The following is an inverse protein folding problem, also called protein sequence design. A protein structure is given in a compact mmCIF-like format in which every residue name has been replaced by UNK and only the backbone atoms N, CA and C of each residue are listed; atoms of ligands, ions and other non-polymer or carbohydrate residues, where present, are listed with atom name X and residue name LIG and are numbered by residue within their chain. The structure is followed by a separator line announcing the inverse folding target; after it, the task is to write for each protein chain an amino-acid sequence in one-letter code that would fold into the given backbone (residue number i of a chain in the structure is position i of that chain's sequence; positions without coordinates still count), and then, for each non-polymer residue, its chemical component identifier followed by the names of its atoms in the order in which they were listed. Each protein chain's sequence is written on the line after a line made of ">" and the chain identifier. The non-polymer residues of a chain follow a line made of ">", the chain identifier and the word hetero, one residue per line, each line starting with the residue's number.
data_IF_269141899428
#
_entry.id   IF_269141899428
#
_cell.length_a   1.000
_cell.length_b   1.000
_cell.length_c   1.000
_cell.angle_alpha   90.00
_cell.angle_beta   90.00
_cell.angle_gamma   90.00
#
_symmetry.space_group_name_H-M   'P 1'
#
loop_
_entity.id
_entity.type
_entity.pdbx_description
1 polymer ?
#
# COMPACT_ATOMS: atom_id res chain seq x y z
N UNK A 1 -20.01 -1.35 -10.29
CA UNK A 1 -18.09 -1.53 -10.67
C UNK A 1 -17.55 -2.57 -10.11
N UNK A 2 -17.31 -3.65 -10.20
CA UNK A 2 -16.66 -4.62 -9.43
C UNK A 2 -15.15 -4.25 -9.40
N UNK A 3 -15.04 -4.42 -7.96
CA UNK A 3 -13.75 -3.77 -7.37
C UNK A 3 -12.53 -4.77 -7.76
N UNK A 4 -11.33 -4.15 -8.40
CA UNK A 4 -10.45 -5.64 -8.28
C UNK A 4 -9.91 -6.44 -7.30
N UNK A 5 -9.55 -7.40 -7.68
CA UNK A 5 -8.82 -8.85 -6.44
C UNK A 5 -8.18 -7.48 -5.57
N UNK A 6 -7.20 -6.98 -6.06
CA UNK A 6 -6.36 -5.93 -5.32
C UNK A 6 -7.23 -5.11 -4.50
N UNK A 7 -7.85 -4.30 -5.17
CA UNK A 7 -8.65 -3.21 -4.25
C UNK A 7 -9.76 -4.08 -3.46
N UNK A 8 -9.95 -4.87 -3.24
CA UNK A 8 -10.84 -5.52 -2.65
C UNK A 8 -9.75 -5.74 -1.35
N UNK A 9 -8.49 -5.24 -1.16
CA UNK A 9 -7.64 -6.06 0.32
C UNK A 9 -7.52 -4.87 1.27
N UNK A 10 -8.23 -3.36 0.39
CA UNK A 10 -8.33 -2.49 1.12
C UNK A 10 -9.18 -2.34 2.05
N UNK A 11 -8.68 -2.53 3.45
CA UNK A 11 -10.06 -1.94 4.74
C UNK A 11 -10.79 -0.58 4.46
N UNK A 12 -9.79 0.30 3.97
CA UNK A 12 -10.53 1.72 3.88
C UNK A 12 -10.05 2.52 5.34
N UNK A 13 -8.75 2.22 5.49
CA UNK A 13 -8.63 2.60 7.27
C UNK A 13 -8.29 4.52 7.40
N UNK A 14 -8.06 4.71 6.23
CA UNK A 14 -7.59 6.12 5.81
C UNK A 14 -6.47 6.36 6.20
N UNK A 15 -5.34 5.56 6.52
CA UNK A 15 -4.37 5.54 6.62
C UNK A 15 -3.34 6.69 5.38
N UNK A 16 -3.88 6.04 4.18
CA UNK A 16 -3.58 6.56 3.02
C UNK A 16 -3.96 8.39 2.86
N UNK A 17 -4.65 8.93 3.65
CA UNK A 17 -5.27 9.61 3.40
C UNK A 17 -4.93 11.03 4.19
N UNK A 18 -3.99 10.84 5.04
CA UNK A 18 -3.03 11.87 5.89
C UNK A 18 -2.15 12.13 5.49
N UNK A 19 -1.34 13.13 5.05
CA UNK A 19 -0.14 13.89 4.45
C UNK A 19 1.34 12.88 4.98
N UNK A 20 1.80 12.42 3.72
CA UNK A 20 3.35 11.95 4.20
C UNK A 20 4.49 12.99 3.80
N UNK A 21 5.27 13.19 4.72
CA UNK A 21 5.98 14.30 5.24
C UNK A 21 7.39 13.46 5.38
N UNK A 22 8.73 13.78 4.63
CA UNK A 22 9.75 13.71 4.86
C UNK A 22 10.30 14.13 5.95
N UNK A 23 11.16 13.58 6.61
CA UNK A 23 11.97 14.53 7.59
C UNK A 23 13.48 14.59 7.22
N UNK A 24 14.13 15.61 7.54
CA UNK A 24 15.88 15.97 7.35
C UNK A 24 16.44 14.89 7.68
N UNK A 25 16.38 13.48 7.61
CA UNK A 25 17.06 13.09 7.85
C UNK A 25 16.62 11.11 6.67
N UNK A 26 15.60 11.78 5.97
CA UNK A 26 14.93 10.64 5.10
C UNK A 26 13.89 10.05 5.09
N UNK A 27 13.30 10.02 6.60
CA UNK A 27 12.63 9.30 7.31
C UNK A 27 10.71 9.54 6.98
N UNK A 28 10.09 8.77 6.37
CA UNK A 28 8.77 9.17 6.57
C UNK A 28 8.04 9.46 7.62
N UNK A 29 7.39 9.66 8.13
CA UNK A 29 6.12 10.42 8.95
C UNK A 29 4.74 10.96 8.55
N UNK A 30 3.76 10.54 8.89
CA UNK A 30 2.26 10.59 9.17
C UNK A 30 1.73 11.66 9.28
N UNK A 31 1.77 12.69 9.38
CA UNK A 31 0.87 13.92 9.74
C UNK A 31 -0.29 13.59 10.12
N UNK A 32 -0.86 14.87 11.12
CA UNK A 32 -2.02 14.42 11.51
C UNK A 32 -3.42 15.44 10.19
N UNK A 33 -2.37 15.98 9.49
CA UNK A 33 -3.40 16.37 8.96
C UNK A 33 -3.98 15.60 7.27
N UNK A 34 -5.50 15.34 7.36
CA UNK A 34 -6.13 14.57 6.38
C UNK A 34 -6.41 15.58 5.19
N UNK A 35 -6.27 14.58 3.95
CA UNK A 35 -7.09 14.86 2.66
C UNK A 35 -8.62 15.64 2.86
N UNK A 36 -9.04 16.46 2.34
CA UNK A 36 -10.13 17.40 2.52
C UNK A 36 -11.28 15.96 2.58
N UNK A 37 -11.31 14.53 1.81
CA UNK A 37 -12.48 13.88 1.22
C UNK A 37 -12.25 12.99 2.33
N UNK A 38 -11.19 12.38 3.56
CA UNK A 38 -11.31 11.94 4.83
C UNK A 38 -12.21 12.18 5.83
N UNK A 39 -13.34 11.24 5.94
CA UNK A 39 -14.20 11.60 7.31
C UNK A 39 -13.52 10.86 8.35
N UNK A 40 -12.79 11.82 9.08
CA UNK A 40 -12.13 11.97 10.26
C UNK A 40 -12.85 11.24 11.37
N UNK A 41 -14.08 10.99 11.33
CA UNK A 41 -14.68 10.27 13.11
C UNK A 41 -14.75 8.46 12.23
N UNK A 42 -15.23 8.60 10.97
CA UNK A 42 -15.49 6.73 10.23
C UNK A 42 -14.33 6.52 9.66
N UNK A 43 -13.14 7.76 9.62
CA UNK A 43 -11.67 6.86 9.19
C UNK A 43 -11.75 6.85 7.79
N UNK A 44 -13.12 6.67 7.14
CA UNK A 44 -13.30 6.32 5.53
C UNK A 44 -13.18 7.69 4.76
N UNK A 45 -12.84 7.33 3.39
CA UNK A 45 -12.59 8.10 2.38
C UNK A 45 -14.01 8.34 1.53
N UNK A 46 -14.68 9.61 1.88
CA UNK A 46 -15.79 9.11 1.15
C UNK A 46 -15.92 9.33 -0.55
N UNK A 47 -14.79 9.63 -1.78
CA UNK A 47 -14.72 9.07 -2.53
C UNK A 47 -13.55 8.51 -2.95
N UNK A 48 -13.65 7.26 -2.14
CA UNK A 48 -12.67 5.93 -2.69
C UNK A 48 -12.87 5.82 -3.91
N UNK A 49 -13.89 5.34 -4.50
CA UNK A 49 -14.39 4.94 -5.45
C UNK A 49 -13.84 5.79 -6.80
N UNK A 50 -13.53 7.07 -6.71
CA UNK A 50 -13.21 8.37 -7.66
C UNK A 50 -12.09 9.12 -7.08
N UNK A 51 -10.92 8.50 -6.29
CA UNK A 51 -10.04 9.62 -5.08
C UNK A 51 -9.03 9.92 -6.54
N UNK A 52 -9.01 9.22 -7.56
CA UNK A 52 -8.09 9.53 -8.51
C UNK A 52 -8.41 10.62 -9.73
N UNK A 53 -10.11 10.63 -9.63
CA UNK A 53 -10.39 11.77 -10.45
C UNK A 53 -10.79 13.41 -9.98
N UNK A 54 -10.54 12.90 -8.34
CA UNK A 54 -10.98 14.59 -7.14
C UNK A 54 -9.63 15.71 -7.45
N UNK A 55 -8.51 14.99 -7.95
CA UNK A 55 -7.21 16.12 -7.51
C UNK A 55 -6.67 16.09 -7.07
N UNK A 56 -6.77 14.70 -5.45
CA UNK A 56 -5.85 15.07 -4.28
C UNK A 56 -4.30 14.36 -4.01
N UNK A 57 -3.87 14.07 -5.43
CA UNK A 57 -2.88 13.70 -5.60
C UNK A 57 -2.54 12.11 -5.04
N UNK A 58 -3.96 11.61 -5.02
CA UNK A 58 -4.11 10.06 -4.21
C UNK A 58 -2.97 9.12 -5.19
N UNK A 59 -2.28 8.53 -4.41
CA UNK A 59 -1.40 7.14 -5.23
C UNK A 59 -1.75 5.67 -4.76
N UNK A 60 -2.14 6.00 -6.69
CA UNK A 60 -2.55 4.13 -7.37
C UNK A 60 -1.53 3.16 -6.08
N UNK A 61 -2.15 2.67 -4.84
CA UNK A 61 -0.88 2.07 -4.25
C UNK A 61 -1.22 0.28 -5.15
N UNK A 62 0.12 -0.09 -6.10
CA UNK A 62 -0.23 -1.35 -6.94
C UNK A 62 1.22 -2.39 -6.07
N UNK A 63 1.18 -3.28 -6.32
CA UNK A 63 1.70 -4.50 -5.14
C UNK A 63 3.25 -3.88 -5.37
N UNK A 64 3.71 -3.51 -6.27
CA UNK A 64 4.66 -2.61 -6.44
C UNK A 64 5.51 -1.48 -6.22
N UNK A 65 4.45 -0.68 -5.56
CA UNK A 65 4.69 0.22 -4.81
C UNK A 65 4.74 0.25 -3.28
N UNK A 66 3.68 -0.46 -2.88
CA UNK A 66 3.42 -0.89 -1.86
C UNK A 66 4.25 -2.04 -1.05
N UNK A 67 5.10 -2.42 -2.32
CA UNK A 67 6.81 -3.89 -1.68
C UNK A 67 7.70 -2.60 -1.05
N UNK A 68 7.64 -1.01 -2.22
CA UNK A 68 8.90 -0.02 -1.11
C UNK A 68 7.92 0.57 -0.58
N UNK A 69 7.06 0.78 -0.32
CA UNK A 69 6.16 2.14 0.39
C UNK A 69 6.74 2.02 2.08
N UNK A 70 7.75 2.71 2.54
CA UNK A 70 8.09 3.02 3.70
C UNK A 70 7.01 4.03 4.68
N UNK A 71 6.37 4.14 3.86
CA UNK A 71 5.78 5.65 4.45
C UNK A 71 4.08 4.79 4.80
N UNK A 72 3.94 3.50 4.49
CA UNK A 72 2.54 2.96 5.21
C UNK A 72 2.57 2.45 5.86
N UNK A 73 1.71 2.43 7.52
CA UNK A 73 2.16 1.38 8.67
C UNK A 73 1.90 0.31 8.62
N UNK A 74 2.77 -0.43 9.18
CA UNK A 74 2.66 -1.99 9.22
C UNK A 74 0.77 -2.71 8.77
N UNK A 75 0.26 -2.06 9.89
CA UNK A 75 -0.82 -2.78 10.05
C UNK A 75 -1.73 -2.12 8.77
N UNK A 76 -1.50 -1.51 7.27
CA UNK A 76 -1.78 -1.71 6.20
C UNK A 76 -1.94 -2.63 5.63
N UNK A 77 -3.25 -3.27 5.07
CA UNK A 77 -3.90 -4.40 4.52
C UNK A 77 -3.42 -4.67 3.43
N UNK A 78 -2.92 -3.88 2.61
CA UNK A 78 -2.14 -3.90 1.53
C UNK A 78 -0.42 -4.58 2.00
N UNK A 79 -0.14 -4.10 2.59
CA UNK A 79 1.77 -4.59 3.91
C UNK A 79 1.51 -5.71 4.18
N UNK A 80 0.41 -5.72 5.17
CA UNK A 80 -0.33 -7.83 5.70
C UNK A 80 -0.59 -8.21 4.73
N UNK A 81 -0.86 -8.12 3.41
CA UNK A 81 -1.07 -9.22 1.90
C UNK A 81 0.45 -9.11 1.78
N UNK A 82 0.98 -8.25 0.95
CA UNK A 82 2.23 -8.26 0.86
C UNK A 82 3.32 -9.37 1.74
N UNK A 83 3.14 -9.26 3.08
CA UNK A 83 4.40 -9.52 3.86
C UNK A 83 3.88 -11.36 4.08
N UNK A 84 2.53 -11.15 3.92
CA UNK A 84 1.96 -12.79 4.10
C UNK A 84 2.36 -13.50 2.58
N UNK A 85 2.34 -12.57 2.19
CA UNK A 85 2.74 -13.65 0.26
C UNK A 85 4.01 -13.87 0.09
N UNK A 86 4.53 -12.64 0.95
CA UNK A 86 6.31 -12.53 0.45
C UNK A 86 6.60 -14.60 1.38
N UNK A 87 6.71 -14.24 2.04
CA UNK A 87 6.54 -15.77 2.33
C UNK A 87 6.04 -16.78 2.14
N UNK A 88 5.83 -17.16 0.98
CA UNK A 88 5.88 -18.16 -0.08
C UNK A 88 6.38 -17.77 -1.44
N UNK A 89 7.37 -16.93 -1.28
CA UNK A 89 8.79 -17.50 -2.62
C UNK A 89 9.87 -17.98 -1.81
N UNK A 90 10.04 -18.62 -0.92
CA UNK A 90 11.36 -19.77 -0.84
C UNK A 90 11.10 -20.38 -1.98
N UNK A 91 11.07 -20.36 -3.19
CA UNK A 91 11.30 -21.91 -3.81
C UNK A 91 13.22 -22.51 -3.52
N UNK A 92 12.94 -23.42 -3.17
CA UNK A 92 14.54 -23.93 -3.20
C UNK A 92 15.57 -23.66 -4.62
N UNK A 93 16.23 -22.96 -5.00
CA UNK A 93 17.15 -23.08 -5.62
C UNK A 93 17.25 -24.49 -6.43
N UNK A 94 16.53 -24.75 -7.50
CA UNK A 94 16.96 -26.08 -8.50
C UNK A 94 18.98 -26.35 -8.33
N UNK A 95 19.10 -27.71 -7.88
CA UNK A 95 20.31 -28.33 -8.61
C UNK A 95 20.57 -27.93 -9.86
N UNK A 96 21.34 -26.99 -10.58
CA UNK A 96 21.81 -27.04 -11.88
C UNK A 96 22.78 -28.09 -11.73
N UNK A 97 21.91 -29.31 -12.85
CA UNK A 97 22.90 -30.34 -13.21
C UNK A 97 23.59 -30.31 -14.01
N UNK A 98 25.16 -30.42 -14.48
CA UNK A 98 26.14 -30.05 -15.37
C UNK A 98 25.71 -31.32 -16.31
N UNK A 99 25.25 -31.36 -16.80
CA UNK A 99 25.72 -32.51 -18.42
C UNK A 99 26.67 -32.20 -18.47
N UNK A 100 27.16 -33.79 -18.68
CA UNK A 100 28.61 -34.22 -19.61
C UNK A 100 29.91 -34.01 -19.41
N UNK A 101 30.73 -34.56 -19.84
CA UNK A 101 30.83 -35.60 -21.01
C UNK A 101 30.50 -37.05 -20.67
#
# INVERSE_FOLDING_TARGET
>A
MRLTKWEAICRQCGACCFEKVVDRHGRWHTSDIACRFLDVVSRRCKVYHKRFEVGEGCIKLTPEIVRDADWLPEDCAYVQYMRGNSMCQDEPAEPENPAGP
#
